data_IF_959856169128
#
_entry.id   IF_959856169128
#
_cell.length_a   1.000
_cell.length_b   1.000
_cell.length_c   1.000
_cell.angle_alpha   90.00
_cell.angle_beta   90.00
_cell.angle_gamma   90.00
#
_symmetry.space_group_name_H-M   'P 1'
#
loop_
_entity.id
_entity.type
_entity.pdbx_description
1 polymer ?
#
# COMPACT_ATOMS: atom_id res chain seq x y z
N UNK A 1 -60.41 -36.65 0.21
CA UNK A 1 -59.73 -35.84 -1.05
C UNK A 1 -58.90 -34.89 -0.05
N UNK A 2 -57.67 -34.70 0.31
CA UNK A 2 -56.92 -33.92 1.15
C UNK A 2 -56.67 -32.77 0.72
N UNK A 3 -56.75 -31.71 0.52
CA UNK A 3 -55.88 -30.47 0.16
C UNK A 3 -55.20 -29.77 1.23
N UNK A 4 -54.20 -30.13 1.77
CA UNK A 4 -53.11 -29.79 2.54
C UNK A 4 -52.83 -28.83 1.96
N UNK A 5 -53.33 -27.06 2.29
CA UNK A 5 -53.11 -25.98 2.36
C UNK A 5 -51.47 -25.77 2.83
N UNK A 6 -50.14 -26.05 1.86
CA UNK A 6 -49.17 -25.96 2.09
C UNK A 6 -48.97 -24.14 2.95
N UNK A 7 -48.78 -23.96 3.93
CA UNK A 7 -48.53 -22.95 4.74
C UNK A 7 -46.96 -21.82 4.02
N UNK A 8 -46.84 -21.77 3.17
CA UNK A 8 -45.98 -19.80 3.11
C UNK A 8 -45.24 -19.42 3.75
N UNK A 9 -44.38 -20.74 5.14
CA UNK A 9 -43.36 -19.86 5.66
C UNK A 9 -42.68 -18.55 5.45
N UNK A 10 -43.30 -17.57 6.03
CA UNK A 10 -42.28 -16.41 5.76
C UNK A 10 -40.76 -16.91 5.63
N UNK A 11 -40.16 -16.20 4.54
CA UNK A 11 -38.66 -16.77 4.47
C UNK A 11 -38.07 -16.11 5.92
N UNK A 12 -37.29 -16.80 6.61
CA UNK A 12 -36.01 -16.56 7.51
C UNK A 12 -35.41 -15.24 7.08
N UNK A 13 -35.48 -13.99 7.83
CA UNK A 13 -34.60 -13.09 7.68
C UNK A 13 -33.63 -13.52 7.84
N UNK A 14 -32.88 -13.28 6.46
CA UNK A 14 -31.34 -13.87 6.11
C UNK A 14 -30.14 -13.22 7.75
N UNK A 15 -29.64 -14.22 7.96
CA UNK A 15 -29.08 -13.18 9.35
C UNK A 15 -28.35 -12.00 8.66
N UNK A 16 -28.23 -10.95 9.11
CA UNK A 16 -27.27 -9.63 8.75
C UNK A 16 -25.87 -9.97 9.30
N UNK A 17 -25.61 -10.25 8.02
CA UNK A 17 -23.88 -11.23 8.36
C UNK A 17 -22.74 -9.77 9.00
N UNK A 18 -23.49 -9.28 10.16
CA UNK A 18 -22.29 -8.26 11.04
C UNK A 18 -21.07 -8.86 10.90
N UNK A 19 -20.54 -7.86 9.92
CA UNK A 19 -19.24 -7.43 9.82
C UNK A 19 -18.35 -7.37 11.19
N UNK A 20 -17.69 -8.95 11.45
CA UNK A 20 -17.39 -8.66 12.95
C UNK A 20 -16.13 -7.86 12.88
N UNK A 21 -15.58 -6.89 13.86
CA UNK A 21 -14.66 -6.36 13.66
C UNK A 21 -13.00 -7.36 13.54
N UNK A 22 -13.12 -8.60 13.98
CA UNK A 22 -12.31 -9.42 14.14
C UNK A 22 -12.23 -9.88 12.69
N UNK A 23 -13.06 -10.42 11.38
CA UNK A 23 -13.28 -10.87 10.46
C UNK A 23 -12.60 -9.63 9.70
N UNK A 24 -13.05 -7.99 10.03
CA UNK A 24 -12.19 -7.52 9.19
C UNK A 24 -11.05 -6.99 9.56
N UNK A 25 -10.31 -6.92 10.89
CA UNK A 25 -8.85 -7.19 10.99
C UNK A 25 -8.15 -7.87 10.77
N UNK A 26 -8.74 -9.60 10.44
CA UNK A 26 -8.03 -10.83 9.48
C UNK A 26 -7.80 -10.15 8.48
N UNK A 27 -8.92 -9.81 7.85
CA UNK A 27 -8.57 -9.59 6.45
C UNK A 27 -7.72 -8.21 6.05
N UNK A 28 -7.19 -7.25 7.03
CA UNK A 28 -6.77 -5.74 6.82
C UNK A 28 -5.11 -6.71 7.06
N UNK A 29 -4.66 -7.70 7.95
CA UNK A 29 -3.94 -8.88 7.91
C UNK A 29 -3.06 -9.19 6.66
N UNK A 30 -4.25 -10.48 6.39
CA UNK A 30 -4.03 -10.81 4.68
C UNK A 30 -3.39 -9.68 4.06
N UNK A 31 -3.97 -8.39 3.99
CA UNK A 31 -3.46 -7.70 2.83
C UNK A 31 -2.26 -7.08 3.07
N UNK A 32 -2.25 -7.14 4.50
CA UNK A 32 -0.88 -6.35 4.73
C UNK A 32 0.59 -7.89 4.59
N UNK A 33 0.24 -8.85 4.41
CA UNK A 33 0.69 -9.82 4.77
C UNK A 33 1.27 -9.82 2.64
N UNK A 34 0.13 -9.89 2.11
CA UNK A 34 0.80 -9.88 0.94
C UNK A 34 1.41 -8.58 0.03
N UNK A 35 0.80 -7.65 1.03
CA UNK A 35 1.98 -6.40 0.63
C UNK A 35 3.59 -6.82 1.15
N UNK A 36 3.53 -7.04 2.30
CA UNK A 36 5.09 -8.14 2.78
C UNK A 36 5.84 -9.05 1.82
N UNK A 37 5.06 -9.62 1.19
CA UNK A 37 5.15 -10.63 0.45
C UNK A 37 6.10 -9.82 -1.09
N UNK A 38 5.22 -9.01 -1.56
CA UNK A 38 5.45 -8.11 -2.42
C UNK A 38 6.53 -7.32 -2.03
N UNK A 39 6.88 -6.99 -0.72
CA UNK A 39 8.53 -6.52 -0.72
C UNK A 39 9.23 -7.52 -0.39
N UNK A 40 9.36 -8.63 0.05
CA UNK A 40 10.62 -9.28 0.17
C UNK A 40 10.65 -9.62 -1.38
N UNK A 41 10.33 -9.85 -2.31
CA UNK A 41 10.10 -10.68 -3.65
C UNK A 41 10.83 -9.64 -4.28
N UNK A 42 10.61 -8.14 -4.41
CA UNK A 42 11.52 -6.38 -4.45
C UNK A 42 12.58 -6.75 -3.63
N UNK A 43 12.99 -6.78 -2.61
CA UNK A 43 13.90 -6.88 -1.80
C UNK A 43 15.03 -8.14 -2.32
N UNK A 44 14.26 -9.23 -2.76
CA UNK A 44 16.04 -10.18 -3.34
C UNK A 44 16.02 -9.86 -4.47
N UNK A 45 15.08 -9.24 -5.47
CA UNK A 45 15.76 -8.81 -6.73
C UNK A 45 16.72 -7.69 -6.76
N UNK A 46 16.48 -6.56 -6.00
CA UNK A 46 17.22 -5.65 -5.61
C UNK A 46 18.77 -5.84 -5.64
N UNK A 47 19.08 -7.46 -5.25
CA UNK A 47 20.61 -7.41 -5.44
C UNK A 47 21.40 -8.15 -6.58
N UNK A 48 20.02 -8.75 -7.60
CA UNK A 48 20.63 -8.15 -8.88
C UNK A 48 20.58 -7.56 -9.61
N UNK A 49 19.71 -6.37 -9.59
CA UNK A 49 19.32 -5.45 -10.03
C UNK A 49 19.24 -4.03 -9.94
N UNK A 50 20.23 -3.32 -10.35
CA UNK A 50 20.28 -1.68 -9.76
C UNK A 50 18.87 -1.24 -9.83
N UNK A 51 18.22 -1.15 -11.09
CA UNK A 51 17.12 -0.25 -11.13
C UNK A 51 16.06 -0.63 -10.46
N UNK A 52 15.65 -1.84 -9.85
CA UNK A 52 14.84 -2.17 -8.79
C UNK A 52 15.03 -1.40 -7.70
N UNK A 53 16.08 -1.00 -7.34
CA UNK A 53 16.05 -0.10 -5.97
C UNK A 53 15.51 1.46 -6.34
N UNK A 54 15.50 1.61 -7.61
CA UNK A 54 15.00 3.22 -7.85
C UNK A 54 13.21 2.99 -8.04
N UNK A 55 12.99 2.13 -8.86
CA UNK A 55 11.57 1.46 -9.70
C UNK A 55 11.02 1.17 -8.39
N UNK A 56 11.10 1.06 -7.14
CA UNK A 56 10.60 0.24 -6.21
C UNK A 56 9.24 1.10 -5.79
N UNK A 57 9.21 2.63 -5.42
CA UNK A 57 7.60 2.95 -5.51
C UNK A 57 6.93 2.78 -6.54
N UNK A 58 7.50 2.63 -7.77
CA UNK A 58 6.63 2.93 -8.72
C UNK A 58 6.22 1.07 -8.76
N UNK A 59 7.09 0.45 -8.50
CA UNK A 59 6.36 -1.26 -8.40
C UNK A 59 4.96 -1.07 -7.71
N UNK A 60 5.70 -0.74 -6.15
CA UNK A 60 4.69 -0.39 -5.51
C UNK A 60 3.21 0.63 -5.34
N UNK A 61 3.03 0.99 -6.27
CA UNK A 61 2.28 2.10 -6.72
C UNK A 61 1.55 1.48 -7.75
N UNK A 62 1.89 0.67 -8.75
CA UNK A 62 0.50 -0.24 -9.09
C UNK A 62 0.45 -1.56 -9.00
N UNK A 63 1.23 -2.12 -8.07
CA UNK A 63 0.80 -3.74 -7.37
C UNK A 63 0.33 -3.83 -5.60
N UNK A 64 0.76 -2.54 -5.36
CA UNK A 64 0.33 -1.95 -3.74
C UNK A 64 -0.98 -1.42 -3.96
N UNK A 65 -1.06 -0.47 -5.25
CA UNK A 65 -2.46 0.17 -5.60
C UNK A 65 -3.65 -0.79 -5.52
N UNK A 66 -3.59 -1.72 -6.51
CA UNK A 66 -4.27 -3.20 -6.64
C UNK A 66 -4.63 -3.81 -5.54
N UNK A 67 -3.50 -3.94 -4.57
CA UNK A 67 -4.01 -5.15 -3.34
C UNK A 67 -4.80 -3.81 -2.25
N UNK A 68 -4.64 -2.42 -2.41
CA UNK A 68 -5.35 -2.02 -1.59
C UNK A 68 -6.38 -2.05 -1.91
N UNK A 69 -6.78 -1.36 -3.38
CA UNK A 69 -7.91 -1.17 -3.77
C UNK A 69 -9.14 -2.52 -3.69
N UNK A 70 -8.68 -3.44 -3.68
CA UNK A 70 -8.67 -5.17 -3.44
C UNK A 70 -9.51 -5.23 -1.66
N UNK A 71 -8.14 -4.37 -0.93
CA UNK A 71 -8.78 -4.29 0.74
C UNK A 71 -9.81 -3.51 0.75
N UNK A 72 -10.11 -2.20 0.02
CA UNK A 72 -10.58 -0.93 0.41
C UNK A 72 -11.99 -1.70 -0.02
N UNK A 73 -12.44 -2.24 -1.11
CA UNK A 73 -13.44 -3.01 -1.73
C UNK A 73 -14.11 -4.06 -0.91
N UNK A 74 -13.33 -4.67 0.15
CA UNK A 74 -13.94 -5.26 1.36
C UNK A 74 -14.15 -4.84 2.74
N UNK A 75 -12.87 -3.79 3.10
CA UNK A 75 -13.30 -3.31 4.42
C UNK A 75 -12.82 -1.65 4.03
N UNK A 76 -13.63 -0.91 4.85
CA UNK A 76 -14.39 0.52 4.56
C UNK A 76 -14.39 0.85 5.76
N UNK A 77 -12.98 1.05 6.89
CA UNK A 77 -13.03 1.38 7.94
C UNK A 77 -11.99 2.60 8.00
N UNK A 78 -12.35 3.47 9.45
CA UNK A 78 -11.12 4.30 9.64
C UNK A 78 -10.07 3.44 10.46
N UNK A 79 -9.03 4.02 10.07
CA UNK A 79 -8.19 3.15 10.93
C UNK A 79 -7.18 2.32 9.72
N UNK A 80 -7.66 1.69 8.69
CA UNK A 80 -6.82 1.06 7.80
C UNK A 80 -5.51 1.57 7.24
N UNK A 81 -5.46 2.82 7.15
CA UNK A 81 -4.13 3.53 6.55
C UNK A 81 -3.03 3.65 7.71
N UNK A 82 -3.58 3.84 9.19
CA UNK A 82 -2.81 4.22 9.87
C UNK A 82 -2.04 2.97 10.75
N UNK A 83 -3.43 1.74 10.59
CA UNK A 83 -2.79 0.24 11.33
C UNK A 83 -1.49 0.07 10.08
N UNK A 84 -2.45 0.16 8.49
CA UNK A 84 -1.19 -0.65 7.39
C UNK A 84 0.32 0.30 7.74
N UNK A 85 0.54 1.65 7.61
CA UNK A 85 1.50 2.49 7.61
C UNK A 85 2.23 2.05 9.15
N UNK A 86 1.43 1.43 10.31
CA UNK A 86 2.45 1.29 11.70
C UNK A 86 2.98 -0.29 11.27
N UNK A 87 2.20 -1.05 10.74
CA UNK A 87 2.85 -2.25 10.90
C UNK A 87 4.08 -2.40 10.07
N UNK A 88 3.49 -1.33 8.25
CA UNK A 88 5.18 -1.46 7.51
C UNK A 88 6.12 -0.91 7.94
N UNK A 89 5.40 0.68 8.59
CA UNK A 89 7.06 1.29 8.59
C UNK A 89 8.00 0.62 10.10
N UNK A 90 7.24 0.03 10.78
CA UNK A 90 7.86 -0.96 11.93
C UNK A 90 8.94 -1.77 11.33
N UNK A 91 8.62 -2.44 10.32
CA UNK A 91 8.81 -3.67 9.94
C UNK A 91 10.28 -3.05 9.13
N UNK A 92 10.22 -1.39 8.47
CA UNK A 92 11.27 -0.61 7.98
C UNK A 92 12.29 -0.16 8.67
N UNK A 93 12.33 -0.47 9.34
CA UNK A 93 13.33 0.38 10.53
C UNK A 93 14.63 0.11 10.40
N UNK A 94 15.27 -0.87 10.07
CA UNK A 94 16.67 -1.10 9.92
C UNK A 94 16.77 -1.40 8.56
N UNK A 95 15.85 -0.95 7.39
CA UNK A 95 16.16 -0.52 5.55
C UNK A 95 16.60 1.01 5.35
N UNK A 96 16.73 1.55 5.83
CA UNK A 96 17.24 2.95 5.77
C UNK A 96 17.76 3.41 7.02
N UNK A 97 19.78 4.12 6.74
CA UNK A 97 19.95 4.96 7.82
C UNK A 97 19.16 5.97 8.70
N UNK A 98 19.24 5.92 9.68
CA UNK A 98 18.71 6.27 10.79
C UNK A 98 16.94 6.20 10.93
N UNK A 99 16.69 5.10 10.23
CA UNK A 99 15.07 4.86 10.35
C UNK A 99 13.97 6.16 9.69
N UNK A 100 15.11 6.55 8.58
CA UNK A 100 14.05 7.45 7.58
C UNK A 100 12.62 6.66 6.90
N UNK A 101 13.12 5.51 6.25
CA UNK A 101 11.70 4.87 5.92
C UNK A 101 10.76 4.75 6.64
N UNK A 102 11.29 4.00 7.77
CA UNK A 102 9.93 3.79 9.22
C UNK A 102 9.27 5.24 9.73
N UNK A 103 9.78 6.13 9.59
CA UNK A 103 9.45 7.78 10.22
C UNK A 103 8.30 8.20 8.65
N UNK A 104 8.86 7.98 7.67
CA UNK A 104 8.12 8.77 6.44
C UNK A 104 6.81 7.48 6.26
N UNK A 105 7.37 6.62 6.49
CA UNK A 105 6.05 5.12 6.03
C UNK A 105 5.37 5.50 7.05
N UNK A 106 5.37 5.66 8.41
CA UNK A 106 4.43 5.63 9.12
C UNK A 106 3.76 7.56 9.41
N UNK A 107 4.11 8.38 9.07
CA UNK A 107 3.57 9.57 8.41
C UNK A 107 2.65 10.00 7.15
N UNK A 108 3.26 8.77 6.55
CA UNK A 108 2.61 8.56 5.05
C UNK A 108 0.93 7.84 5.22
N UNK A 109 1.10 6.67 6.46
CA UNK A 109 -0.03 6.11 6.70
C UNK A 109 -0.82 7.00 7.50
N UNK A 110 -0.39 7.94 8.53
CA UNK A 110 -1.01 9.54 9.44
C UNK A 110 -1.52 10.18 8.55
N UNK A 111 -1.09 10.28 7.09
CA UNK A 111 -1.66 11.51 6.09
C UNK A 111 -2.47 11.07 5.52
N UNK A 112 -2.48 9.80 4.94
CA UNK A 112 -3.51 9.21 4.14
C UNK A 112 -4.60 9.01 4.91
N UNK A 113 -4.55 8.21 6.38
CA UNK A 113 -5.56 8.53 7.18
C UNK A 113 -6.38 9.76 7.10
N UNK A 114 -5.96 10.76 7.57
CA UNK A 114 -6.39 12.19 7.38
C UNK A 114 -7.15 12.26 6.24
N UNK A 115 -6.43 12.00 5.02
CA UNK A 115 -6.79 12.59 3.66
C UNK A 115 -8.68 11.50 3.91
N UNK A 116 -8.40 10.16 3.77
CA UNK A 116 -9.21 9.13 3.90
C UNK A 116 -10.61 10.06 4.17
N UNK A 117 -10.46 9.87 5.93
CA UNK A 117 -11.28 10.71 6.87
C UNK A 117 -12.01 11.74 6.01
N UNK A 118 -11.22 12.67 5.76
CA UNK A 118 -11.47 14.05 5.28
C UNK A 118 -12.57 14.15 4.05
N UNK A 119 -12.22 13.04 3.32
CA UNK A 119 -12.56 12.87 1.87
C UNK A 119 -14.37 11.71 1.57
N UNK A 120 -14.21 11.72 2.96
CA UNK A 120 -15.34 10.82 3.51
C UNK A 120 -14.84 8.88 2.81
N UNK A 121 -15.09 8.11 3.39
CA UNK A 121 -14.85 6.39 3.28
C UNK A 121 -15.37 5.32 1.93
N UNK A 122 -16.25 6.74 1.90
CA UNK A 122 -16.83 5.65 0.26
C UNK A 122 -17.15 5.76 -1.01
N UNK A 123 -15.82 6.79 -1.17
CA UNK A 123 -15.68 7.60 -2.79
C UNK A 123 -13.96 6.59 -3.31
N UNK A 124 -14.34 6.57 -4.88
CA UNK A 124 -12.87 5.88 -5.76
C UNK A 124 -11.90 7.29 -4.97
N UNK A 125 -11.89 8.40 -5.37
CA UNK A 125 -11.56 9.39 -5.36
C UNK A 125 -10.73 9.66 -4.17
N UNK A 126 -11.34 9.09 -2.99
CA UNK A 126 -10.78 9.53 -1.54
C UNK A 126 -9.63 8.26 -1.55
N UNK A 127 -9.98 7.06 -1.53
CA UNK A 127 -9.22 5.99 -1.69
C UNK A 127 -7.75 5.90 -2.25
N UNK A 128 -7.78 6.78 -3.85
CA UNK A 128 -7.23 7.02 -4.63
C UNK A 128 -6.02 8.11 -4.14
N UNK A 129 -6.63 9.08 -3.03
CA UNK A 129 -5.46 9.78 -3.32
C UNK A 129 -5.18 9.70 -1.61
N UNK A 130 -5.82 8.82 -0.87
CA UNK A 130 -4.99 8.54 0.70
C UNK A 130 -4.11 7.51 0.55
N UNK A 131 -4.30 6.42 -0.88
CA UNK A 131 -3.27 5.76 -1.26
C UNK A 131 -1.60 6.50 -2.09
N UNK A 132 -2.31 7.33 -2.61
CA UNK A 132 -1.32 8.34 -3.32
C UNK A 132 -0.72 8.50 -2.07
N UNK A 133 -1.24 9.81 -1.84
CA UNK A 133 -0.26 10.05 -0.64
C UNK A 133 0.58 9.36 0.67
N UNK A 134 0.11 8.03 0.70
CA UNK A 134 0.96 7.11 1.22
C UNK A 134 2.05 6.73 0.42
N UNK A 135 1.96 6.60 -0.78
CA UNK A 135 2.82 5.92 -1.49
C UNK A 135 4.24 7.09 -1.53
N UNK A 136 3.38 8.17 -1.72
CA UNK A 136 4.17 9.67 -2.17
C UNK A 136 5.47 9.44 -1.07
N UNK A 137 4.34 9.52 0.72
CA UNK A 137 5.45 9.72 1.97
C UNK A 137 6.73 8.04 1.66
N UNK A 138 6.20 7.11 1.29
CA UNK A 138 7.12 6.10 1.00
C UNK A 138 8.17 6.61 0.29
N UNK A 139 7.95 6.58 -0.95
CA UNK A 139 8.97 6.98 -1.96
C UNK A 139 9.78 8.82 -1.26
N UNK A 140 9.45 9.26 -0.73
CA UNK A 140 9.98 9.80 0.46
C UNK A 140 11.11 9.86 1.14
N UNK A 141 10.79 8.87 2.18
CA UNK A 141 11.35 7.96 2.99
C UNK A 141 12.48 7.17 2.49
N UNK A 142 12.30 6.69 1.02
CA UNK A 142 13.17 5.85 0.61
C UNK A 142 14.29 6.82 -0.31
N UNK A 143 13.69 7.56 -1.13
CA UNK A 143 14.73 8.62 -1.93
C UNK A 143 15.69 9.38 -1.10
N UNK A 144 15.29 10.15 0.09
CA UNK A 144 15.40 10.94 1.11
C UNK A 144 17.10 10.58 1.50
N UNK A 145 18.03 9.28 1.79
CA UNK A 145 19.26 8.38 2.52
C UNK A 145 20.07 8.86 0.92
N UNK A 146 19.28 8.03 0.11
CA UNK A 146 19.57 8.04 -1.28
C UNK A 146 20.20 9.64 -1.90
N UNK A 147 19.64 10.75 -1.41
CA UNK A 147 20.18 12.27 -1.84
C UNK A 147 20.85 12.68 -0.64
N UNK A 148 20.69 13.15 0.66
CA UNK A 148 21.03 13.49 1.36
C UNK A 148 21.93 12.89 2.54
N UNK A 149 22.04 11.29 2.85
CA UNK A 149 22.58 10.78 3.61
C UNK A 149 23.79 9.90 3.16
N UNK A 150 23.74 9.66 1.84
CA UNK A 150 24.97 8.88 0.79
C UNK A 150 26.23 8.18 1.86
N UNK A 151 26.55 8.78 2.47
CA UNK A 151 27.64 8.39 2.98
C UNK A 151 27.20 7.40 4.25
N UNK A 152 25.71 7.57 5.03
CA UNK A 152 25.15 6.78 6.02
C UNK A 152 24.95 5.70 5.17
N UNK A 153 24.51 5.78 3.81
CA UNK A 153 23.78 4.61 3.31
C UNK A 153 24.83 3.83 2.70
N UNK A 154 26.02 4.17 2.41
CA UNK A 154 27.39 3.62 1.85
C UNK A 154 27.47 2.72 2.96
N UNK A 155 27.77 3.18 4.45
CA UNK A 155 27.98 2.70 5.41
C UNK A 155 27.45 0.97 6.07
N UNK A 156 25.77 1.56 5.77
CA UNK A 156 25.11 0.70 6.21
C UNK A 156 25.38 -0.68 4.93
N UNK A 157 25.71 -0.51 3.86
CA UNK A 157 26.05 -1.26 2.86
C UNK A 157 27.51 -2.19 2.77
N UNK A 158 28.41 -1.62 3.81
CA UNK A 158 29.59 -1.93 4.13
C UNK A 158 30.01 -2.98 3.54
N UNK A 159 29.97 -3.89 4.48
CA UNK A 159 29.93 -5.37 4.25
C UNK A 159 28.68 -6.20 3.51
N UNK A 160 28.20 -5.47 2.91
CA UNK A 160 26.89 -5.97 2.10
C UNK A 160 27.83 -6.18 0.76
N UNK A 161 27.69 -7.69 0.07
CA UNK A 161 28.24 -7.89 -1.82
C UNK A 161 27.00 -7.08 -2.58
N UNK A 162 26.52 -6.10 -2.15
CA UNK A 162 25.38 -5.42 -2.90
C UNK A 162 25.82 -4.10 -3.15
N UNK A 163 27.35 -3.92 -2.29
CA UNK A 163 27.30 -2.00 -2.51
C UNK A 163 27.71 -1.54 -3.57
N UNK A 164 28.18 -2.69 -4.63
CA UNK A 164 28.50 -2.21 -5.73
C UNK A 164 27.06 -1.52 -6.79
N UNK A 165 26.28 -2.74 -6.83
CA UNK A 165 25.08 -2.13 -6.91
C UNK A 165 23.99 -0.89 -6.39
N UNK A 166 23.91 -1.09 -5.05
CA UNK A 166 24.14 0.31 -4.61
C UNK A 166 24.22 1.62 -4.72
N UNK A 167 25.63 1.41 -5.20
CA UNK A 167 26.50 2.74 -5.55
C UNK A 167 25.90 3.52 -6.66
N UNK A 168 25.75 2.52 -8.06
CA UNK A 168 25.49 2.50 -9.25
C UNK A 168 23.89 3.16 -9.14
N UNK A 169 23.07 2.51 -7.99
CA UNK A 169 21.49 3.17 -7.57
C UNK A 169 21.97 4.46 -7.39
N UNK A 170 22.72 4.77 -6.25
CA UNK A 170 23.00 6.62 -5.78
C UNK A 170 23.30 7.14 -7.06
N UNK A 171 24.50 6.50 -7.63
CA UNK A 171 24.66 7.52 -9.37
C UNK A 171 23.74 8.06 -9.97
N UNK A 172 22.32 7.29 -10.36
CA UNK A 172 21.37 7.79 -10.93
C UNK A 172 20.18 8.63 -9.93
N UNK A 173 20.79 8.47 -8.84
CA UNK A 173 20.05 9.43 -8.18
C UNK A 173 20.49 11.02 -7.32
N UNK A 174 19.84 11.84 -7.89
CA UNK A 174 20.33 13.36 -7.12
C UNK A 174 18.60 14.07 -7.26
N UNK A 175 18.78 15.13 -6.88
CA UNK A 175 17.07 15.63 -6.50
C UNK A 175 16.22 15.78 -7.68
N UNK A 176 17.02 15.99 -8.59
CA UNK A 176 15.93 16.00 -10.08
C UNK A 176 15.24 14.72 -10.58
N UNK A 177 15.88 13.91 -10.43
CA UNK A 177 15.94 12.39 -10.61
C UNK A 177 14.94 11.83 -9.85
N UNK A 178 14.94 12.11 -8.26
CA UNK A 178 13.90 12.00 -7.56
C UNK A 178 12.87 12.49 -7.27
N UNK A 179 12.60 13.89 -7.82
CA UNK A 179 11.41 14.35 -8.07
C UNK A 179 10.69 13.54 -9.43
N UNK A 180 11.56 12.91 -10.53
CA UNK A 180 10.96 12.02 -11.29
C UNK A 180 10.24 11.14 -11.08
N UNK A 181 11.21 10.85 -10.24
CA UNK A 181 10.56 8.90 -10.31
C UNK A 181 9.47 9.37 -8.69
N UNK A 182 9.51 10.17 -7.87
CA UNK A 182 8.62 10.70 -7.14
C UNK A 182 6.82 10.63 -8.19
N UNK A 183 7.22 11.88 -9.23
CA UNK A 183 6.16 11.73 -10.44
C UNK A 183 5.86 10.53 -10.63
N UNK A 184 6.89 9.75 -11.15
CA UNK A 184 6.10 8.15 -11.74
C UNK A 184 6.02 7.12 -10.93
N UNK A 185 5.82 7.25 -9.77
CA UNK A 185 5.18 6.87 -8.65
C UNK A 185 4.32 6.87 -8.20
N UNK A 186 3.69 8.65 -8.35
CA UNK A 186 2.74 9.03 -8.38
C UNK A 186 1.59 8.59 -9.63
N UNK A 187 2.02 8.84 -10.77
CA UNK A 187 1.43 8.05 -11.92
C UNK A 187 1.01 6.76 -12.24
N UNK A 188 2.35 6.02 -11.40
CA UNK A 188 1.94 4.58 -11.57
C UNK A 188 0.85 3.86 -10.33
N UNK A 189 0.74 4.46 -9.27
CA UNK A 189 -0.02 4.67 -8.12
C UNK A 189 -1.52 4.72 -8.82
N UNK A 190 -1.80 5.78 -9.26
CA UNK A 190 -2.92 6.67 -9.55
C UNK A 190 -3.36 5.09 -11.03
N UNK A 191 -2.51 4.54 -11.84
CA UNK A 191 -2.55 3.37 -12.69
C UNK A 191 -3.20 2.84 -11.70
N UNK A 192 -2.64 1.90 -11.06
CA UNK A 192 -2.43 0.93 -10.02
C UNK A 192 -4.00 0.61 -9.57
N UNK A 193 -4.52 2.36 -8.98
CA UNK A 193 -5.79 2.28 -7.98
C UNK A 193 -6.72 2.02 -9.39
N UNK A 194 -6.76 2.50 -10.57
CA UNK A 194 -7.52 2.35 -11.75
C UNK A 194 -7.40 1.17 -11.86
N UNK A 195 -6.56 0.32 -12.50
CA UNK A 195 -6.63 -1.23 -12.63
C UNK A 195 -7.37 -1.87 -11.49
N UNK A 196 -6.81 -1.96 -10.29
CA UNK A 196 -7.46 -2.21 -8.92
C UNK A 196 -8.97 -2.50 -8.76
N UNK A 197 -9.81 -1.19 -9.22
CA UNK A 197 -11.12 -0.65 -9.75
C UNK A 197 -11.40 -1.57 -10.71
N UNK A 198 -11.10 -1.88 -11.60
CA UNK A 198 -11.72 -2.26 -13.04
C UNK A 198 -11.42 -3.86 -12.37
N UNK A 199 -10.62 -4.46 -11.51
CA UNK A 199 -10.79 -5.99 -11.59
C UNK A 199 -11.81 -5.94 -10.38
N UNK A 200 -11.67 -5.22 -9.14
CA UNK A 200 -13.21 -5.38 -8.42
C UNK A 200 -13.84 -4.60 -8.69
N UNK A 201 -14.44 -4.09 -9.75
CA UNK A 201 -15.78 -3.11 -9.95
C UNK A 201 -17.14 -4.12 -9.57
N UNK A 202 -17.18 -5.71 -9.69
CA UNK A 202 -18.31 -6.19 -9.09
C UNK A 202 -18.23 -5.86 -7.31
N UNK A 203 -17.08 -5.82 -6.80
CA UNK A 203 -17.18 -5.81 -5.38
C UNK A 203 -17.87 -4.73 -5.05
N UNK A 204 -16.76 -3.31 -5.61
CA UNK A 204 -16.97 -1.67 -5.82
C UNK A 204 -18.62 -1.22 -5.54
N UNK A 205 -19.64 -1.86 -6.82
CA UNK A 205 -20.74 -1.46 -7.05
C UNK A 205 -21.42 -2.22 -6.06
N UNK A 206 -21.25 -3.52 -5.30
CA UNK A 206 -22.02 -4.23 -4.01
C UNK A 206 -21.45 -3.43 -3.22
N UNK A 207 -20.62 -2.98 -2.67
CA UNK A 207 -20.44 -1.70 -1.77
C UNK A 207 -20.50 -0.05 -1.58
N UNK A 208 -21.54 -0.01 -2.95
CA UNK A 208 -21.69 1.10 -2.67
C UNK A 208 -21.21 2.63 -3.33
N UNK A 209 -19.56 2.27 -3.83
CA UNK A 209 -18.57 2.91 -4.09
C UNK A 209 -18.74 3.30 -5.55
N UNK A 210 -19.37 2.73 -6.19
CA UNK A 210 -19.51 2.51 -7.73
C UNK A 210 -20.80 2.49 -8.30
#
# INVERSE_FOLDING_TARGET
>A
MSESTESTQPAAPTPNRRNSPVRDAVTIGIFIALYIVLFFICGMTMGAIPLIMVLLPVIFGIFGGLIFMVLLGKVQRTGIFLITGLIIGLMMISMAPGGVMCYMTIAGGVVAEVIYWLMGHKSFASMTAAYTAFVTFFALGEYIPFVWMKDAYLELYANNPTLDVAKVGMDMLNPATMAMYCLLAIVACVAGCFWGRALTRRQFSRAGIV
#
